data_IF_968644270924
#
_entry.id   IF_968644270924
#
_cell.length_a   1.000
_cell.length_b   1.000
_cell.length_c   1.000
_cell.angle_alpha   90.00
_cell.angle_beta   90.00
_cell.angle_gamma   90.00
#
_symmetry.space_group_name_H-M   'P 1'
#
loop_
_entity.id
_entity.type
_entity.pdbx_description
1 polymer ?
#
# COMPACT_ATOMS: atom_id res chain seq x y z
N UNK A 1 3.19 25.79 -5.65
CA UNK A 1 2.22 26.02 -7.46
C UNK A 1 1.28 25.51 -7.37
N UNK A 2 0.34 26.41 -8.28
CA UNK A 2 -1.42 25.41 -8.09
C UNK A 2 -1.25 25.47 -10.33
N UNK A 3 -1.49 24.22 -10.50
CA UNK A 3 -1.67 23.48 -11.88
C UNK A 3 -3.17 23.18 -11.76
N UNK A 4 -3.88 23.37 -12.68
CA UNK A 4 -4.72 22.96 -13.13
C UNK A 4 -5.11 22.05 -14.28
N UNK A 5 -5.39 21.05 -14.44
CA UNK A 5 -5.38 19.61 -14.93
C UNK A 5 -5.96 19.21 -16.19
N UNK A 6 -7.16 19.90 -16.31
CA UNK A 6 -8.19 19.74 -17.43
C UNK A 6 -7.45 20.36 -18.80
N UNK A 7 -7.58 19.01 -19.56
CA UNK A 7 -7.37 19.16 -20.92
C UNK A 7 -6.09 18.78 -21.08
N UNK A 8 -4.79 18.62 -19.73
CA UNK A 8 -3.57 18.39 -19.90
C UNK A 8 -3.38 16.97 -20.16
N UNK A 9 -2.55 16.56 -21.21
CA UNK A 9 -2.17 15.18 -21.37
C UNK A 9 -1.22 15.22 -20.24
N UNK A 10 -0.88 13.85 -19.78
CA UNK A 10 -0.30 13.53 -18.53
C UNK A 10 1.32 13.83 -18.83
N UNK A 11 1.88 13.80 -19.97
CA UNK A 11 3.07 13.73 -20.42
C UNK A 11 3.66 15.61 -20.62
N UNK A 12 2.65 16.34 -20.54
CA UNK A 12 2.45 17.99 -20.31
C UNK A 12 2.73 18.03 -19.12
N UNK A 13 1.85 17.76 -18.62
CA UNK A 13 1.55 18.11 -16.79
C UNK A 13 2.79 17.58 -16.08
N UNK A 14 3.26 15.93 -16.56
CA UNK A 14 4.66 15.45 -15.48
C UNK A 14 6.20 16.43 -16.06
N UNK A 15 5.90 16.95 -17.48
CA UNK A 15 7.10 17.96 -17.59
C UNK A 15 6.96 19.32 -16.77
N UNK A 16 6.23 19.37 -16.81
CA UNK A 16 5.85 20.76 -16.16
C UNK A 16 5.81 20.79 -14.61
N UNK A 17 5.35 19.51 -14.02
CA UNK A 17 5.71 19.42 -12.36
C UNK A 17 7.11 18.86 -12.26
N UNK A 18 8.21 18.26 -12.83
CA UNK A 18 9.00 17.38 -13.03
C UNK A 18 10.13 18.23 -11.93
N UNK A 19 10.12 20.14 -12.78
CA UNK A 19 11.46 20.75 -12.46
C UNK A 19 10.84 21.25 -11.43
N UNK A 20 9.81 21.46 -10.83
CA UNK A 20 9.32 22.13 -9.38
C UNK A 20 9.54 21.74 -7.95
N UNK A 21 9.91 22.12 -7.08
CA UNK A 21 10.26 21.64 -5.89
C UNK A 21 8.91 22.37 -4.32
N UNK A 22 9.05 21.86 -3.79
CA UNK A 22 8.14 21.97 -2.29
C UNK A 22 7.04 22.02 -2.67
N UNK A 23 5.50 22.88 -2.33
CA UNK A 23 4.49 22.21 -2.37
C UNK A 23 3.73 22.45 -3.96
N UNK A 24 2.94 21.62 -4.52
CA UNK A 24 2.22 21.63 -5.45
C UNK A 24 1.23 21.19 -5.06
N UNK A 25 0.17 21.93 -6.47
CA UNK A 25 -1.52 21.67 -5.87
C UNK A 25 -2.04 21.23 -7.34
N UNK A 26 -2.71 20.14 -7.79
CA UNK A 26 -2.82 20.10 -8.93
C UNK A 26 -4.64 19.34 -8.93
N UNK A 27 -5.15 20.25 -9.81
CA UNK A 27 -6.40 20.71 -9.35
C UNK A 27 -7.12 19.94 -10.92
N UNK A 28 -8.45 19.29 -10.84
CA UNK A 28 -9.06 18.96 -11.76
C UNK A 28 -8.56 17.93 -12.23
N UNK A 29 -7.33 16.78 -11.64
CA UNK A 29 -7.07 15.92 -12.20
C UNK A 29 -8.03 14.73 -12.69
N UNK A 30 -7.78 14.08 -13.57
CA UNK A 30 -9.02 13.21 -14.43
C UNK A 30 -8.14 12.32 -15.33
N UNK A 31 -7.52 11.04 -14.54
CA UNK A 31 -6.91 9.94 -15.49
C UNK A 31 -5.34 10.77 -15.89
N UNK A 32 -4.62 11.77 -15.46
CA UNK A 32 -3.24 11.60 -16.31
C UNK A 32 -2.33 11.12 -14.98
N UNK A 33 -1.92 10.20 -15.84
CA UNK A 33 -0.89 8.59 -15.84
C UNK A 33 0.84 9.65 -15.18
N UNK A 34 1.52 8.52 -14.00
CA UNK A 34 2.98 9.25 -13.77
C UNK A 34 3.26 10.30 -13.19
N UNK A 35 1.80 10.74 -12.64
CA UNK A 35 2.33 12.34 -11.78
C UNK A 35 3.46 11.81 -10.38
N UNK A 36 3.97 12.43 -10.46
CA UNK A 36 5.31 11.79 -9.04
C UNK A 36 6.57 11.06 -9.52
N UNK A 37 6.29 10.89 -10.38
CA UNK A 37 7.02 9.50 -11.38
C UNK A 37 8.55 9.69 -10.72
N UNK A 38 9.25 8.99 -10.06
CA UNK A 38 10.73 9.29 -9.85
C UNK A 38 10.61 10.50 -8.60
N UNK A 39 9.92 11.05 -8.65
CA UNK A 39 10.03 12.45 -7.62
C UNK A 39 10.77 11.96 -6.34
N UNK A 40 11.52 13.19 -5.77
CA UNK A 40 11.97 13.37 -4.69
C UNK A 40 11.90 14.83 -4.32
N UNK A 41 11.79 15.42 -3.06
CA UNK A 41 12.09 16.80 -2.37
C UNK A 41 10.55 17.70 -2.96
N UNK A 42 9.29 17.26 -3.35
CA UNK A 42 8.18 17.72 -3.32
C UNK A 42 7.26 17.21 -2.51
N UNK A 43 6.07 18.17 -2.16
CA UNK A 43 4.70 17.60 -1.64
C UNK A 43 4.02 17.87 -2.82
N UNK A 44 2.93 16.98 -3.46
CA UNK A 44 1.93 16.85 -4.26
C UNK A 44 0.32 16.73 -3.59
N UNK A 45 -0.41 17.73 -3.67
CA UNK A 45 -1.74 17.35 -3.76
C UNK A 45 -2.58 17.50 -4.91
N UNK A 46 -2.97 16.43 -5.05
CA UNK A 46 -4.27 16.03 -6.40
C UNK A 46 -5.69 16.16 -5.92
N UNK A 47 -6.41 17.28 -6.53
CA UNK A 47 -8.04 17.38 -5.97
C UNK A 47 -8.14 16.89 -7.57
N UNK A 48 -8.58 15.26 -7.27
CA UNK A 48 -8.98 14.74 -8.45
C UNK A 48 -8.82 13.31 -8.14
N UNK A 49 -9.42 12.40 -9.64
CA UNK A 49 -8.32 10.70 -9.55
C UNK A 49 -7.02 11.51 -10.74
N UNK A 50 -6.11 10.26 -10.58
CA UNK A 50 -5.04 10.67 -10.96
C UNK A 50 -5.18 8.95 -11.48
N UNK A 51 -4.27 9.00 -13.24
CA UNK A 51 -4.03 8.01 -13.67
C UNK A 51 -3.26 6.68 -12.76
N UNK A 52 -3.29 5.84 -13.77
CA UNK A 52 -2.15 4.67 -13.18
C UNK A 52 -0.48 4.96 -13.16
N UNK A 53 0.17 4.48 -12.23
CA UNK A 53 1.27 4.34 -11.98
C UNK A 53 1.57 6.03 -11.14
N UNK A 54 0.54 6.32 -10.45
CA UNK A 54 0.61 7.46 -9.60
C UNK A 54 1.88 7.15 -8.50
N UNK A 55 3.44 7.69 -8.75
CA UNK A 55 4.12 7.76 -7.60
C UNK A 55 4.84 6.78 -8.20
N UNK A 56 5.21 5.92 -9.44
CA UNK A 56 5.78 4.97 -10.03
C UNK A 56 7.76 5.58 -9.67
N UNK A 57 8.38 4.41 -8.95
CA UNK A 57 9.83 4.92 -8.52
C UNK A 57 10.03 6.20 -7.59
N UNK A 58 8.99 6.67 -6.85
CA UNK A 58 8.97 7.62 -5.60
C UNK A 58 9.99 7.46 -4.78
N UNK A 59 11.09 8.37 -4.40
CA UNK A 59 12.29 8.07 -3.77
C UNK A 59 12.67 9.49 -3.12
N UNK A 60 11.50 10.00 -2.19
CA UNK A 60 11.04 10.49 -1.46
C UNK A 60 10.53 11.89 -1.67
N UNK A 61 9.50 11.74 -2.14
CA UNK A 61 8.54 12.87 -2.34
C UNK A 61 7.49 12.07 -1.79
N UNK A 62 6.39 13.59 -1.03
CA UNK A 62 5.18 13.07 -0.53
C UNK A 62 3.78 13.49 -1.42
N UNK A 63 2.78 12.57 -1.38
CA UNK A 63 2.13 12.48 -2.75
C UNK A 63 0.83 12.42 -1.47
N UNK A 64 -0.40 13.70 -1.58
CA UNK A 64 -1.57 13.39 -1.31
C UNK A 64 -2.73 13.59 -2.42
N UNK A 65 -3.76 12.55 -2.31
CA UNK A 65 -4.78 12.19 -3.30
C UNK A 65 -6.07 12.55 -2.43
N UNK A 66 -6.62 13.45 -2.62
CA UNK A 66 -7.96 13.86 -1.99
C UNK A 66 -9.37 12.92 -2.88
N UNK A 67 -8.94 12.17 -4.12
CA UNK A 67 -10.39 11.25 -4.14
C UNK A 67 -9.49 9.99 -4.23
N UNK A 68 -10.05 9.02 -5.08
CA UNK A 68 -9.38 7.79 -5.65
C UNK A 68 -7.83 7.79 -6.61
N UNK A 69 -7.30 6.64 -6.56
CA UNK A 69 -6.15 6.37 -7.45
C UNK A 69 -6.58 5.27 -7.96
N UNK A 70 -6.14 5.32 -9.78
CA UNK A 70 -6.20 3.68 -9.98
C UNK A 70 -5.22 2.91 -10.01
N UNK A 71 -4.73 2.02 -10.74
CA UNK A 71 -3.64 0.97 -10.62
C UNK A 71 -2.58 1.22 -10.64
N UNK A 72 -1.53 0.24 -9.79
CA UNK A 72 -0.11 0.53 -9.58
C UNK A 72 0.58 1.87 -9.47
N UNK A 73 -0.27 1.97 -8.33
CA UNK A 73 -0.26 3.71 -7.62
C UNK A 73 1.22 3.00 -6.72
N UNK A 74 2.28 3.70 -6.58
CA UNK A 74 4.03 3.25 -5.67
C UNK A 74 4.50 2.11 -6.32
N UNK A 75 4.03 1.73 -7.60
CA UNK A 75 5.06 1.14 -8.42
C UNK A 75 7.02 0.82 -8.50
N UNK A 76 7.12 0.08 -7.98
CA UNK A 76 8.58 0.06 -7.29
C UNK A 76 9.19 1.64 -6.75
N UNK A 77 8.28 1.68 -6.39
CA UNK A 77 8.14 3.24 -4.73
C UNK A 77 9.86 2.64 -3.60
N UNK A 78 10.93 3.58 -4.04
CA UNK A 78 11.80 3.50 -3.10
C UNK A 78 12.30 4.32 -1.47
N UNK A 79 11.32 5.53 -1.67
CA UNK A 79 11.44 6.18 -0.79
C UNK A 79 9.73 7.07 -1.10
N UNK A 80 9.58 8.21 0.60
CA UNK A 80 8.33 8.79 0.10
C UNK A 80 7.31 8.52 1.20
N UNK A 81 5.88 9.04 0.93
CA UNK A 81 4.98 8.74 0.82
C UNK A 81 3.34 9.15 0.19
N UNK A 82 2.61 8.43 0.47
CA UNK A 82 1.50 8.42 -0.66
C UNK A 82 0.20 8.24 0.24
N UNK A 83 -0.61 9.30 0.22
CA UNK A 83 -2.07 9.21 1.19
C UNK A 83 -2.83 9.51 0.31
N UNK A 84 -4.02 8.33 0.10
CA UNK A 84 -5.22 8.36 -0.88
C UNK A 84 -6.51 8.39 0.29
N UNK A 85 -7.26 9.64 -0.23
CA UNK A 85 -8.34 9.70 1.16
C UNK A 85 -9.39 8.97 0.32
N UNK A 86 -9.16 8.24 -0.92
CA UNK A 86 -10.61 7.16 -1.27
C UNK A 86 -10.14 6.28 -1.27
N UNK A 87 -10.28 5.05 -2.34
CA UNK A 87 -10.08 3.72 -2.82
C UNK A 87 -8.83 4.02 -3.89
N UNK A 88 -8.08 2.80 -3.66
CA UNK A 88 -7.15 2.48 -4.91
C UNK A 88 -7.39 1.33 -5.67
N UNK A 89 -7.15 1.80 -7.21
CA UNK A 89 -7.32 0.07 -8.21
C UNK A 89 -6.09 -0.90 -7.57
N UNK A 90 -5.79 -1.48 -9.17
CA UNK A 90 -5.10 -3.10 -9.24
C UNK A 90 -3.75 -2.54 -8.30
N UNK A 91 -3.23 -3.61 -8.12
CA UNK A 91 -1.24 -3.93 -7.66
C UNK A 91 -0.73 -2.54 -7.14
N UNK A 92 -1.46 -1.61 -6.04
CA UNK A 92 -0.85 -0.53 -5.10
C UNK A 92 0.36 -1.36 -4.34
N UNK A 93 1.52 -0.39 -4.70
CA UNK A 93 2.43 -0.90 -3.78
C UNK A 93 3.05 -2.07 -4.51
N UNK A 94 2.80 -2.38 -6.06
CA UNK A 94 3.48 -3.42 -6.77
C UNK A 94 5.11 -3.40 -6.91
N UNK A 95 5.87 -3.74 -6.63
CA UNK A 95 6.87 -3.78 -6.55
C UNK A 95 8.27 -3.24 -5.19
N UNK A 96 7.67 -1.91 -4.68
CA UNK A 96 8.14 -1.07 -3.02
C UNK A 96 9.01 -1.69 -2.75
N UNK A 97 10.02 -0.84 -2.59
CA UNK A 97 11.03 -1.38 -1.47
C UNK A 97 11.58 -0.30 -0.55
N UNK A 98 10.73 0.73 -0.14
CA UNK A 98 10.43 1.46 0.83
C UNK A 98 9.69 2.28 0.59
N UNK A 99 9.56 3.40 2.06
CA UNK A 99 8.24 4.42 1.80
C UNK A 99 7.07 3.84 2.69
N UNK A 100 5.99 4.93 2.26
CA UNK A 100 4.79 4.38 3.13
C UNK A 100 3.49 4.74 1.89
N UNK A 101 2.40 4.20 2.44
CA UNK A 101 1.46 4.16 1.39
C UNK A 101 0.30 4.12 2.03
N UNK A 102 -0.86 5.09 2.28
CA UNK A 102 -1.94 4.96 3.06
C UNK A 102 -3.16 4.74 2.17
N UNK A 103 -3.75 4.22 2.34
CA UNK A 103 -5.36 4.33 1.70
C UNK A 103 -6.06 3.95 2.34
N UNK A 104 -7.46 5.28 2.60
CA UNK A 104 -8.60 5.30 3.64
C UNK A 104 -9.26 4.12 3.17
N UNK A 105 -10.15 3.79 1.87
CA UNK A 105 -10.91 2.79 1.46
C UNK A 105 -10.13 1.63 1.36
N UNK A 106 -11.00 1.32 -0.20
CA UNK A 106 -10.42 -0.52 -0.34
C UNK A 106 -9.65 -0.21 -1.10
N UNK A 107 -9.00 -1.73 -1.66
CA UNK A 107 -7.92 -1.84 -2.75
C UNK A 107 -8.59 -2.88 -3.66
N UNK A 108 -7.83 -2.61 -4.76
CA UNK A 108 -8.20 -3.73 -5.68
C UNK A 108 -7.22 -5.06 -5.53
N UNK A 109 -7.45 -5.66 -6.82
CA UNK A 109 -6.51 -7.22 -6.76
C UNK A 109 -5.14 -6.67 -7.00
N UNK A 110 -4.44 -7.82 -6.33
CA UNK A 110 -2.65 -7.77 -6.20
C UNK A 110 -1.84 -6.31 -5.25
N UNK A 111 -2.86 -6.24 -4.57
CA UNK A 111 -1.88 -4.78 -3.59
C UNK A 111 -0.87 -5.47 -2.53
N UNK A 112 0.41 -4.52 -2.74
CA UNK A 112 1.28 -5.41 -2.64
C UNK A 112 2.39 -6.23 -2.94
N UNK A 113 1.72 -6.92 -4.42
CA UNK A 113 2.10 -7.47 -5.20
C UNK A 113 3.78 -7.59 -5.11
N UNK A 114 4.69 -8.78 -5.37
CA UNK A 114 6.02 -8.39 -5.15
C UNK A 114 7.38 -7.19 -3.94
N UNK A 115 6.59 -6.58 -2.96
CA UNK A 115 6.53 -5.83 -1.80
C UNK A 115 8.04 -6.28 -1.30
N UNK A 116 9.03 -5.77 -1.44
CA UNK A 116 10.54 -6.66 -1.01
C UNK A 116 11.13 -5.18 -0.04
N UNK A 117 11.61 -5.56 0.99
CA UNK A 117 12.58 -4.94 1.68
C UNK A 117 14.28 -5.28 1.54
N UNK A 118 14.75 -4.46 1.67
CA UNK A 118 16.65 -4.39 1.43
C UNK A 118 17.30 -3.48 2.58
N UNK A 119 18.28 -3.69 3.25
CA UNK A 119 19.06 -3.00 4.39
C UNK A 119 17.61 -2.17 5.04
N UNK A 120 17.87 -1.31 5.25
CA UNK A 120 17.37 -0.49 6.64
C UNK A 120 15.67 0.03 5.55
N UNK A 121 15.20 -0.05 4.22
CA UNK A 121 14.18 -0.10 3.64
C UNK A 121 13.30 -1.09 3.73
N UNK A 122 12.55 -0.88 4.49
CA UNK A 122 10.81 -1.15 5.27
C UNK A 122 9.46 -0.04 4.42
N UNK A 123 9.07 -1.55 3.14
CA UNK A 123 7.90 -0.79 2.62
C UNK A 123 6.93 -1.24 3.53
N UNK A 124 5.85 0.03 3.50
CA UNK A 124 4.88 -0.39 4.56
C UNK A 124 3.39 0.43 3.52
N UNK A 125 2.32 -0.42 3.70
CA UNK A 125 1.06 -0.06 2.70
C UNK A 125 0.49 -0.70 4.30
N UNK A 126 -0.89 0.99 4.55
CA UNK A 126 -1.62 0.57 5.01
C UNK A 126 -3.14 0.83 4.30
N UNK A 127 -4.05 -0.18 4.64
CA UNK A 127 -5.56 -0.45 3.78
C UNK A 127 -6.43 -0.34 5.00
N UNK A 128 -7.08 1.08 4.65
CA UNK A 128 -8.44 1.16 5.52
C UNK A 128 -9.50 0.09 5.60
N UNK A 129 -10.05 0.35 4.06
CA UNK A 129 -11.15 -0.92 3.66
C UNK A 129 -10.72 -2.55 3.35
N UNK A 130 -11.46 -2.73 2.49
CA UNK A 130 -11.40 -4.28 2.27
C UNK A 130 -10.40 -4.35 0.86
N UNK A 131 -9.78 -5.69 0.99
CA UNK A 131 -8.85 -5.65 -0.01
C UNK A 131 -9.20 -6.83 -1.32
N UNK A 132 -8.99 -6.66 -2.22
CA UNK A 132 -9.15 -7.69 -3.28
C UNK A 132 -8.19 -9.03 -3.41
N UNK A 133 -8.47 -9.59 -3.99
CA UNK A 133 -7.89 -11.34 -3.97
C UNK A 133 -6.24 -10.68 -4.06
N UNK A 134 -5.33 -11.69 -4.20
CA UNK A 134 -4.20 -11.60 -3.63
C UNK A 134 -3.19 -11.02 -3.28
N UNK A 135 -3.93 -10.31 -2.29
CA UNK A 135 -2.81 -9.42 -1.26
C UNK A 135 -1.50 -10.15 -0.78
N UNK A 136 -0.51 -8.98 -0.85
CA UNK A 136 0.84 -9.39 -0.75
C UNK A 136 1.34 -10.81 -1.35
N UNK A 137 0.69 -10.83 -2.72
CA UNK A 137 1.10 -11.92 -3.46
C UNK A 137 2.91 -11.72 -3.94
N UNK A 138 3.52 -12.80 -3.51
CA UNK A 138 4.84 -12.84 -3.97
C UNK A 138 5.80 -12.18 -2.71
N UNK A 139 5.09 -11.26 -1.78
CA UNK A 139 5.97 -10.66 -0.89
C UNK A 139 6.87 -10.92 -0.68
N UNK A 140 8.24 -9.94 -0.27
CA UNK A 140 9.30 -10.59 -0.12
C UNK A 140 10.08 -9.94 1.61
N UNK A 141 9.37 -9.12 1.63
CA UNK A 141 9.70 -8.06 2.83
C UNK A 141 8.53 -6.75 2.81
N UNK A 142 9.22 -6.04 4.00
CA UNK A 142 7.85 -5.31 4.63
C UNK A 142 6.47 -5.65 5.45
N UNK A 143 6.28 -4.23 5.45
CA UNK A 143 4.91 -4.58 6.30
C UNK A 143 2.83 -4.25 5.48
N UNK A 144 2.42 -4.97 5.58
CA UNK A 144 0.43 -4.47 4.84
C UNK A 144 -0.01 -5.14 6.17
N UNK A 145 -0.50 -3.84 5.74
CA UNK A 145 -1.65 -3.84 7.36
C UNK A 145 -3.20 -2.98 6.89
N UNK A 146 -4.09 -4.62 6.70
CA UNK A 146 -5.90 -3.95 6.37
C UNK A 146 -6.53 -4.16 7.62
N UNK A 147 -7.42 -2.79 7.18
CA UNK A 147 -7.93 -2.75 8.56
C UNK A 147 -9.47 -2.63 8.28
N UNK A 148 -9.93 -2.91 7.63
CA UNK A 148 -11.36 -3.63 7.30
C UNK A 148 -12.68 -2.86 7.77
N UNK A 149 -12.20 -1.61 8.11
CA UNK A 149 -12.95 -0.21 8.50
C UNK A 149 -14.50 -0.56 8.28
N UNK A 150 -15.16 -0.52 8.35
CA UNK A 150 -16.58 -0.69 8.11
C UNK A 150 -17.46 -2.01 7.38
N UNK A 151 -15.80 -3.03 7.31
CA UNK A 151 -16.32 -4.12 7.08
C UNK A 151 -16.71 -5.14 8.05
N UNK A 152 -17.59 -6.45 7.92
CA UNK A 152 -17.34 -7.52 8.34
C UNK A 152 -16.14 -8.40 8.39
N UNK A 153 -15.77 -9.17 9.58
CA UNK A 153 -14.46 -9.68 9.41
C UNK A 153 -14.44 -10.77 7.85
N UNK A 154 -15.32 -11.39 7.79
CA UNK A 154 -15.23 -12.09 6.47
C UNK A 154 -15.00 -11.37 5.13
N UNK A 155 -15.26 -10.34 4.96
CA UNK A 155 -15.46 -9.35 3.92
C UNK A 155 -14.54 -8.26 3.66
N UNK A 156 -13.14 -8.58 4.88
CA UNK A 156 -12.23 -7.45 4.62
C UNK A 156 -10.77 -8.47 3.38
N UNK A 157 -10.85 -9.94 3.36
CA UNK A 157 -9.92 -10.14 2.47
C UNK A 157 -10.67 -11.19 1.39
N UNK A 158 -10.24 -11.02 0.11
CA UNK A 158 -10.56 -12.07 -1.24
C UNK A 158 -9.84 -13.11 -0.36
N UNK A 159 -9.82 -13.76 -2.05
CA UNK A 159 -9.36 -15.25 -2.23
C UNK A 159 -7.64 -14.62 -2.77
N UNK A 160 -6.86 -15.81 -2.19
CA UNK A 160 -5.19 -16.03 -2.19
C UNK A 160 -4.22 -15.44 -1.91
N UNK A 161 -4.79 -14.59 -0.44
CA UNK A 161 -3.95 -13.66 0.55
C UNK A 161 -2.46 -14.65 0.80
N UNK A 162 -1.60 -13.99 0.47
CA UNK A 162 0.01 -14.20 1.11
C UNK A 162 0.61 -14.83 -0.18
N UNK A 163 -0.41 -15.30 -1.09
CA UNK A 163 -0.09 -16.49 -2.02
C UNK A 163 1.87 -16.49 -2.45
N UNK A 164 2.26 -17.41 -2.50
CA UNK A 164 4.03 -17.32 -2.92
C UNK A 164 4.67 -16.11 -2.05
N UNK A 165 4.15 -15.56 -1.26
CA UNK A 165 4.90 -14.96 -0.31
C UNK A 165 6.51 -15.72 0.75
N UNK A 166 7.51 -14.93 0.75
CA UNK A 166 8.66 -15.54 0.82
C UNK A 166 9.55 -14.65 1.86
N UNK A 167 8.94 -13.54 2.21
CA UNK A 167 9.52 -12.30 3.29
C UNK A 167 8.12 -11.56 3.99
N UNK A 168 8.41 -10.63 5.05
CA UNK A 168 7.66 -9.39 5.43
C UNK A 168 6.42 -10.08 6.42
N UNK A 169 5.64 -9.41 6.64
CA UNK A 169 4.59 -9.51 7.50
C UNK A 169 3.16 -8.56 6.67
N UNK A 170 2.06 -9.68 6.88
CA UNK A 170 0.90 -8.79 6.60
C UNK A 170 -0.11 -9.38 8.30
N UNK A 171 -0.58 -8.09 8.44
CA UNK A 171 -1.39 -7.66 9.49
C UNK A 171 -2.71 -7.56 9.09
N UNK A 172 -3.61 -8.15 9.85
CA UNK A 172 -5.18 -7.96 9.25
C UNK A 172 -5.65 -8.15 10.55
N UNK A 173 -6.36 -6.95 10.46
CA UNK A 173 -7.61 -6.34 11.86
C UNK A 173 -8.99 -7.33 11.44
N UNK A 174 -8.79 -8.63 12.34
CA UNK A 174 -9.85 -9.14 12.67
C UNK A 174 -10.41 -10.15 13.54
N UNK A 175 -11.65 -10.44 13.95
CA UNK A 175 -11.53 -11.13 15.36
C UNK A 175 -11.50 -13.15 14.64
N UNK A 176 -12.07 -13.16 13.40
CA UNK A 176 -11.88 -14.70 12.85
C UNK A 176 -11.83 -14.41 10.85
N UNK A 177 -10.36 -14.95 11.19
CA UNK A 177 -9.49 -14.97 9.43
C UNK A 177 -10.94 -16.08 9.02
N UNK A 178 -11.03 -15.35 8.27
CA UNK A 178 -12.07 -16.32 6.86
C UNK A 178 -11.72 -16.67 5.73
N UNK A 179 -10.76 -15.95 5.46
CA UNK A 179 -10.02 -16.08 4.10
C UNK A 179 -8.81 -17.73 4.17
N UNK A 180 -9.14 -18.68 2.85
CA UNK A 180 -8.28 -19.63 2.78
C UNK A 180 -6.90 -19.15 2.60
N UNK A 181 -6.10 -19.66 3.91
CA UNK A 181 -4.82 -19.32 3.66
C UNK A 181 -3.79 -20.72 3.79
N UNK A 182 -2.71 -20.96 2.93
CA UNK A 182 -2.12 -21.45 2.48
C UNK A 182 -1.60 -22.34 3.09
N UNK A 183 -0.81 -23.30 3.76
CA UNK A 183 -0.03 -24.59 4.69
C UNK A 183 1.47 -23.67 4.92
N UNK A 184 1.64 -23.13 3.72
CA UNK A 184 3.33 -22.31 3.29
C UNK A 184 3.02 -20.95 4.11
N UNK A 185 1.93 -20.48 5.02
CA UNK A 185 2.35 -19.36 5.70
C UNK A 185 1.66 -19.58 6.97
N UNK A 186 2.33 -18.78 7.76
CA UNK A 186 2.71 -19.03 9.09
C UNK A 186 0.90 -18.29 9.54
N UNK A 187 -0.06 -18.13 10.46
CA UNK A 187 -1.14 -17.70 10.82
C UNK A 187 -0.70 -17.71 12.96
N UNK A 188 -0.69 -16.50 13.28
CA UNK A 188 -1.80 -16.44 14.59
C UNK A 188 -2.38 -15.39 14.89
N UNK A 189 -2.85 -15.12 15.93
CA UNK A 189 -3.13 -13.82 16.67
C UNK A 189 -1.78 -13.10 16.87
N UNK A 190 -1.77 -11.88 16.88
CA UNK A 190 -0.39 -10.84 17.02
C UNK A 190 -0.53 -10.36 18.63
N UNK A 191 0.85 -10.69 18.68
CA UNK A 191 1.53 -10.31 20.09
C UNK A 191 1.71 -9.03 20.78
N UNK A 192 1.99 -8.43 21.25
CA UNK A 192 2.08 -7.07 21.75
C UNK A 192 3.30 -6.78 21.52
N UNK A 193 3.84 -7.69 21.04
CA UNK A 193 5.47 -7.06 19.86
C UNK A 193 5.15 -7.03 18.58
N UNK A 194 4.34 -7.26 17.85
CA UNK A 194 3.35 -7.46 16.82
C UNK A 194 3.08 -5.94 16.71
N UNK A 195 2.09 -6.01 17.42
CA UNK A 195 1.26 -4.33 17.55
C UNK A 195 2.11 -3.32 18.19
N UNK A 196 3.30 -3.48 18.46
CA UNK A 196 4.11 -2.40 18.69
C UNK A 196 4.86 -1.97 17.44
N UNK A 197 4.64 -3.29 16.44
CA UNK A 197 6.04 -3.12 15.37
C UNK A 197 4.92 -2.32 14.05
N UNK A 198 3.39 -2.31 14.68
CA UNK A 198 2.49 -1.83 13.67
C UNK A 198 2.06 -0.15 13.79
N UNK A 199 2.16 -0.16 15.33
CA UNK A 199 1.48 0.95 16.02
C UNK A 199 1.79 2.46 15.56
N UNK A 200 3.08 2.93 15.11
CA UNK A 200 3.50 4.12 14.56
C UNK A 200 3.16 4.01 13.09
N UNK A 201 2.54 3.21 12.10
CA UNK A 201 1.94 3.48 11.25
C UNK A 201 0.43 3.50 10.67
N UNK A 202 -0.02 2.29 12.08
CA UNK A 202 -1.54 2.90 12.17
C UNK A 202 -2.13 4.13 13.04
N UNK A 203 -1.19 4.96 13.95
CA UNK A 203 -1.41 6.22 14.17
C UNK A 203 -1.02 7.08 13.05
N UNK A 204 -0.21 7.36 12.37
CA UNK A 204 0.23 8.02 11.26
C UNK A 204 -1.34 7.65 10.39
N UNK A 205 -1.80 6.81 9.93
CA UNK A 205 -2.96 6.52 9.11
C UNK A 205 -3.94 7.31 9.70
N UNK A 206 -3.86 7.16 11.25
CA UNK A 206 -4.97 7.25 11.79
C UNK A 206 -5.14 9.08 11.88
N UNK A 207 -4.20 9.82 11.80
CA UNK A 207 -3.97 11.23 11.68
C UNK A 207 -4.10 11.69 10.02
N UNK A 208 -3.77 10.64 9.48
CA UNK A 208 -4.14 11.31 7.88
C UNK A 208 -5.87 11.61 7.53
N UNK A 209 -6.50 10.89 8.24
CA UNK A 209 -8.06 10.33 7.84
C UNK A 209 -8.65 11.17 8.80
N UNK A 210 -8.26 11.27 9.59
CA UNK A 210 -9.13 11.82 11.22
C UNK A 210 -10.04 10.33 11.88
N UNK A 211 -9.08 9.14 11.84
CA UNK A 211 -10.07 8.15 12.47
C UNK A 211 -9.37 8.03 14.17
N UNK A 212 -10.20 7.31 14.80
CA UNK A 212 -9.73 6.93 15.67
C UNK A 212 -8.95 5.71 16.33
N UNK A 213 -7.70 5.78 16.99
CA UNK A 213 -6.86 4.58 17.04
C UNK A 213 -8.08 3.84 17.75
N UNK A 214 -8.83 4.10 18.96
CA UNK A 214 -9.58 3.21 19.59
C UNK A 214 -10.58 2.52 18.69
N UNK A 215 -11.27 2.78 17.37
CA UNK A 215 -11.61 2.14 16.88
C UNK A 215 -10.91 1.15 15.84
N UNK A 216 -9.92 1.39 15.72
CA UNK A 216 -8.44 0.23 15.11
C UNK A 216 -8.31 -0.55 15.67
N UNK A 217 -8.13 -0.38 16.87
CA UNK A 217 -8.06 -1.62 18.20
C UNK A 217 -9.29 -2.09 18.64
N UNK A 218 -10.32 -2.23 18.07
CA UNK A 218 -11.49 -2.47 18.70
C UNK A 218 -11.54 -4.03 18.25
N UNK A 219 -10.72 -4.50 17.66
CA UNK A 219 -10.37 -5.72 16.79
C UNK A 219 -8.99 -6.09 17.53
N UNK A 220 -8.78 -7.47 16.98
CA UNK A 220 -7.31 -7.92 17.54
C UNK A 220 -7.02 -7.82 15.97
N UNK A 221 -5.22 -8.13 15.77
CA UNK A 221 -5.39 -8.70 14.73
C UNK A 221 -4.68 -9.98 14.26
N UNK A 222 -4.52 -10.31 13.28
CA UNK A 222 -4.37 -11.70 12.49
C UNK A 222 -3.19 -11.33 11.93
N UNK A 223 -1.62 -11.98 11.89
CA UNK A 223 -0.42 -11.71 11.51
C UNK A 223 -0.20 -12.74 10.61
N UNK A 224 0.13 -12.50 9.79
CA UNK A 224 0.78 -13.44 8.67
C UNK A 224 1.93 -13.26 8.32
N UNK A 225 2.78 -14.21 8.04
CA UNK A 225 4.27 -14.54 7.63
C UNK A 225 4.69 -15.54 6.95
N UNK A 226 5.69 -15.75 6.12
CA UNK A 226 6.38 -17.14 5.20
C UNK A 226 6.89 -18.14 6.33
N UNK A 227 6.41 -19.51 6.22
CA UNK A 227 6.88 -20.62 7.02
C UNK A 227 8.09 -21.00 6.86
N UNK A 228 9.24 -20.26 7.33
CA UNK A 228 10.85 -20.39 6.50
C UNK A 228 11.39 -21.70 7.32
N UNK A 229 10.39 -22.72 8.17
CA UNK A 229 11.13 -24.17 8.65
C UNK A 229 11.30 -24.79 6.51
N UNK A 230 10.83 -24.13 5.68
CA UNK A 230 10.37 -25.14 4.53
C UNK A 230 10.76 -24.66 3.48
N UNK A 231 11.78 -23.49 3.56
CA UNK A 231 11.92 -22.69 1.99
C UNK A 231 12.70 -23.00 1.11
N UNK A 232 12.89 -24.15 0.47
CA UNK A 232 14.21 -24.54 -0.56
C UNK A 232 13.62 -26.30 -1.03
N UNK A 233 12.80 -26.94 -0.38
CA UNK A 233 12.22 -28.45 -0.82
C UNK A 233 12.22 -28.27 -2.56
N UNK A 234 12.20 -27.06 -3.09
CA UNK A 234 11.87 -27.63 -4.49
C UNK A 234 12.34 -26.69 -5.54
N UNK A 235 13.54 -25.86 -4.77
CA UNK A 235 13.71 -24.60 -5.98
C UNK A 235 15.12 -24.81 -6.73
N UNK A 236 16.27 -25.80 -6.26
CA UNK A 236 17.40 -25.71 -6.98
C UNK A 236 17.87 -27.04 -7.31
N UNK A 237 17.10 -27.95 -6.74
CA UNK A 237 17.21 -29.66 -7.48
C UNK A 237 17.12 -29.53 -8.67
N UNK A 238 17.59 -29.94 -9.96
CA UNK A 238 17.44 -30.04 -11.47
C UNK A 238 17.58 -32.02 -10.62
N UNK A 239 16.06 -32.47 -11.14
CA UNK A 239 16.23 -34.28 -11.73
C UNK A 239 16.57 -34.49 -13.21
#
# INVERSE_FOLDING_TARGET
>A
MKIDCTDKKYDILNREISPLEGEIVLDNCCGQRFIGAGASKKAITINGVPGNALGCYLDGADIVVKGNAQDATGDTMNDGKIVIHGSCGDAVGYAMRGGKIFVRGDVGYRAGIHMKEYGSKIPVLVIGGKCGSFLGEYQAGGLIIALGLGYDDKDVLDSFCATGMHGGKIFIRTNELNAKITPQICVRTATDEDIAQIAPYIKEFCECFGISETEVYSKQFQVLWPNSANPYKQLYVMN
#
